data_IF_290050243235
#
_entry.id   IF_290050243235
#
_cell.length_a   1.000
_cell.length_b   1.000
_cell.length_c   1.000
_cell.angle_alpha   90.00
_cell.angle_beta   90.00
_cell.angle_gamma   90.00
#
_symmetry.space_group_name_H-M   'P 1'
#
loop_
_entity.id
_entity.type
_entity.pdbx_description
1 polymer ?
#
# COMPACT_ATOMS: atom_id res chain seq x y z
N UNK A 1 1.45 -6.40 9.86
CA UNK A 1 1.04 -6.06 8.70
C UNK A 1 0.25 -6.79 8.34
N UNK A 2 -0.54 -8.12 8.55
CA UNK A 2 -1.71 -8.95 8.42
C UNK A 2 -2.66 -8.06 8.65
N UNK A 3 -2.37 -7.43 10.01
CA UNK A 3 -3.66 -6.20 10.46
C UNK A 3 -4.55 -4.93 9.51
N UNK A 4 -3.69 -4.53 8.40
CA UNK A 4 -3.92 -3.75 7.70
C UNK A 4 -4.79 -4.53 6.42
N UNK A 5 -4.22 -5.54 6.16
CA UNK A 5 -4.91 -6.43 5.29
C UNK A 5 -6.44 -7.06 5.21
N UNK A 6 -6.29 -7.46 6.71
CA UNK A 6 -7.41 -7.28 7.26
C UNK A 6 -8.31 -6.25 7.23
N UNK A 7 -8.03 -5.08 7.89
CA UNK A 7 -8.80 -3.78 7.70
C UNK A 7 -9.30 -3.31 6.57
N UNK A 8 -8.46 -3.47 5.26
CA UNK A 8 -8.74 -3.28 4.08
C UNK A 8 -9.81 -4.06 3.53
N UNK A 9 -9.83 -5.61 3.75
CA UNK A 9 -10.65 -6.19 3.33
C UNK A 9 -12.05 -6.15 3.62
N UNK A 10 -12.02 -5.97 5.13
CA UNK A 10 -13.43 -5.07 5.60
C UNK A 10 -13.81 -4.08 5.58
N UNK A 11 -13.05 -3.34 5.00
CA UNK A 11 -13.39 -1.61 4.34
C UNK A 11 -14.13 -1.45 3.18
N UNK A 12 -13.30 -1.96 2.36
CA UNK A 12 -12.94 -1.45 1.33
C UNK A 12 -14.68 -2.61 0.52
N UNK A 13 -15.62 -1.74 -0.18
CA UNK A 13 -16.55 -2.21 -1.32
C UNK A 13 -15.81 -3.14 -2.46
N UNK A 14 -16.72 -4.02 -2.81
CA UNK A 14 -16.38 -4.92 -3.52
C UNK A 14 -15.97 -4.81 -4.89
N UNK A 15 -16.37 -3.08 -5.51
CA UNK A 15 -16.16 -2.68 -6.56
C UNK A 15 -15.75 -1.01 -5.89
N UNK A 16 -14.91 -0.27 -6.52
CA UNK A 16 -14.11 0.88 -5.76
C UNK A 16 -13.99 1.48 -6.84
N UNK A 17 -14.46 2.78 -6.85
CA UNK A 17 -14.80 4.05 -7.45
C UNK A 17 -13.23 5.26 -7.47
N UNK A 18 -13.82 5.65 -6.31
CA UNK A 18 -12.33 7.02 -5.72
C UNK A 18 -12.77 6.23 -4.29
N UNK A 19 -11.25 6.23 -3.52
CA UNK A 19 -11.39 5.36 -1.83
C UNK A 19 -9.84 6.23 -1.37
N UNK A 20 -10.31 6.73 -0.08
CA UNK A 20 -9.04 7.49 0.50
C UNK A 20 -9.42 6.82 1.85
N UNK A 21 -8.24 6.12 2.54
CA UNK A 21 -8.21 5.48 4.01
C UNK A 21 -6.83 6.09 4.52
N UNK A 22 -6.81 6.55 5.54
CA UNK A 22 -5.80 6.91 6.41
C UNK A 22 -6.51 6.42 7.73
N UNK A 23 -5.21 5.30 8.03
CA UNK A 23 -5.42 5.07 10.16
C UNK A 23 -4.18 4.81 10.69
N UNK A 24 -4.39 5.29 11.68
CA UNK A 24 -3.15 5.20 13.28
C UNK A 24 -3.96 4.83 14.53
N UNK A 25 -3.23 4.02 14.72
CA UNK A 25 -3.58 3.33 16.16
C UNK A 25 -4.28 4.16 17.10
N UNK A 26 -5.02 3.92 17.86
CA UNK A 26 -4.34 4.47 19.41
C UNK A 26 -3.43 4.01 20.23
N UNK A 27 -2.25 4.81 20.31
CA UNK A 27 -0.98 4.65 21.06
C UNK A 27 0.60 4.71 19.73
N UNK A 28 -0.20 4.70 18.48
CA UNK A 28 1.03 5.34 17.15
C UNK A 28 1.51 4.17 16.65
N UNK A 29 1.64 4.47 15.52
CA UNK A 29 2.60 3.12 14.67
C UNK A 29 1.77 1.76 14.48
N UNK A 30 1.01 0.92 13.56
CA UNK A 30 1.23 1.68 12.15
C UNK A 30 0.61 2.82 11.48
N UNK A 31 0.78 3.82 11.34
CA UNK A 31 0.13 4.92 10.48
C UNK A 31 0.32 4.15 8.92
N UNK A 32 -1.39 4.47 8.45
CA UNK A 32 -1.34 3.81 6.82
C UNK A 32 -2.26 4.95 5.95
N UNK A 33 -1.67 5.26 4.60
CA UNK A 33 -2.61 5.57 4.17
C UNK A 33 -2.97 4.44 2.84
N UNK A 34 -4.07 4.59 2.38
CA UNK A 34 -4.21 3.86 1.03
C UNK A 34 -5.31 4.99 0.13
N UNK A 35 -4.98 5.45 -1.10
CA UNK A 35 -5.54 5.76 -2.21
C UNK A 35 -5.86 5.02 -2.94
N UNK A 36 -7.79 4.98 -3.68
CA UNK A 36 -7.35 4.32 -5.28
C UNK A 36 -8.54 5.50 -5.32
N UNK A 37 -7.71 5.77 -6.79
CA UNK A 37 -8.60 6.79 -8.16
C UNK A 37 -7.95 6.21 -9.64
N UNK A 38 -8.86 6.00 -10.33
CA UNK A 38 -9.21 5.87 -11.54
C UNK A 38 -8.03 4.96 -12.00
N UNK A 39 -7.73 3.68 -11.19
CA UNK A 39 -6.60 2.64 -11.34
C UNK A 39 -5.43 3.32 -10.87
N UNK A 40 -5.43 4.07 -10.37
CA UNK A 40 -3.88 4.51 -9.82
C UNK A 40 -3.95 3.79 -8.33
N UNK A 41 -3.02 3.31 -7.82
CA UNK A 41 -3.33 3.09 -6.66
C UNK A 41 -1.98 3.54 -5.56
N UNK A 42 -2.33 4.33 -4.79
CA UNK A 42 -0.87 4.91 -3.95
C UNK A 42 -1.65 3.83 -2.13
N UNK A 43 -0.19 4.00 -1.56
CA UNK A 43 -0.13 3.03 -0.45
C UNK A 43 1.13 3.41 0.35
N UNK A 44 0.75 4.31 1.77
CA UNK A 44 1.85 4.36 2.43
C UNK A 44 2.05 3.69 3.77
N UNK A 45 2.76 3.40 4.41
CA UNK A 45 3.23 2.42 5.38
C UNK A 45 4.11 3.13 6.40
N UNK A 46 4.14 3.33 7.55
CA UNK A 46 4.97 3.86 8.32
C UNK A 46 6.36 2.38 8.52
N UNK A 47 7.63 2.87 8.25
CA UNK A 47 8.49 2.09 8.31
C UNK A 47 8.99 1.73 9.93
N UNK A 48 8.62 2.21 10.76
CA UNK A 48 9.34 1.95 12.01
C UNK A 48 10.85 2.58 12.17
N UNK A 49 11.54 1.30 12.53
CA UNK A 49 13.49 0.89 12.46
C UNK A 49 13.56 -0.12 11.40
N UNK A 50 12.44 -0.72 10.64
CA UNK A 50 12.83 -1.68 9.60
C UNK A 50 13.29 -1.04 8.63
N UNK A 51 14.55 -1.79 8.39
CA UNK A 51 15.56 -1.54 6.90
C UNK A 51 14.95 -1.23 5.64
N UNK A 52 14.82 -0.26 4.77
CA UNK A 52 14.46 0.47 4.18
C UNK A 52 14.95 -0.17 2.55
N UNK A 53 13.60 -0.87 1.31
CA UNK A 53 14.55 -1.55 0.71
C UNK A 53 14.72 -0.71 -0.87
N UNK A 54 15.61 -1.13 -1.15
CA UNK A 54 15.92 -0.11 -2.45
C UNK A 54 14.82 0.41 -3.19
N UNK A 55 14.47 1.08 -4.11
CA UNK A 55 13.61 1.91 -4.97
C UNK A 55 13.23 0.83 -5.82
N UNK A 56 12.29 0.29 -6.18
CA UNK A 56 11.64 -0.25 -7.08
C UNK A 56 11.18 0.52 -8.28
N UNK A 57 11.08 0.49 -9.92
CA UNK A 57 10.81 0.96 -10.15
C UNK A 57 10.56 0.34 -11.65
N UNK A 58 8.99 0.58 -12.40
CA UNK A 58 9.13 0.13 -13.85
C UNK A 58 8.98 -1.85 -13.98
N UNK A 59 8.30 -2.00 -13.02
CA UNK A 59 7.70 -3.14 -12.44
C UNK A 59 6.62 -3.64 -12.78
N UNK A 60 5.84 -4.82 -13.96
CA UNK A 60 4.89 -5.08 -13.86
C UNK A 60 4.59 -6.40 -13.45
N UNK A 61 3.44 -6.31 -12.73
CA UNK A 61 2.85 -7.75 -11.85
C UNK A 61 1.60 -7.80 -12.31
N UNK A 62 1.13 -9.07 -11.85
CA UNK A 62 -0.34 -9.52 -12.65
C UNK A 62 -1.59 -8.83 -11.85
N UNK A 63 -1.15 -8.05 -11.25
CA UNK A 63 -2.36 -6.62 -10.82
C UNK A 63 -2.52 -5.30 -11.50
N UNK A 64 -0.93 -5.54 -11.74
CA UNK A 64 -1.21 -3.84 -11.74
C UNK A 64 0.24 -3.53 -12.74
N UNK A 65 0.08 -2.44 -14.04
CA UNK A 65 1.08 -2.62 -15.21
C UNK A 65 2.13 -1.42 -14.96
N UNK A 66 2.16 -1.09 -13.57
CA UNK A 66 3.12 -0.05 -13.51
C UNK A 66 3.43 0.08 -12.15
N UNK A 67 4.38 -0.42 -11.25
CA UNK A 67 4.69 -0.58 -10.12
C UNK A 67 6.23 0.38 -9.76
N UNK A 68 5.80 1.27 -8.60
CA UNK A 68 6.80 1.96 -8.12
C UNK A 68 6.98 1.50 -6.56
N UNK A 69 7.55 0.89 -5.93
CA UNK A 69 8.03 1.20 -4.61
C UNK A 69 9.23 1.56 -3.99
N UNK A 70 9.22 1.85 -2.61
CA UNK A 70 10.55 2.93 -2.02
C UNK A 70 10.33 3.21 -0.70
N UNK A 71 11.50 3.52 -0.01
CA UNK A 71 11.33 4.59 1.40
C UNK A 71 11.03 6.19 0.49
N UNK A 72 10.08 6.71 1.68
CA UNK A 72 9.59 8.28 1.75
C UNK A 72 9.79 8.57 2.88
N UNK A 73 9.59 10.20 2.64
CA UNK A 73 9.38 10.84 3.91
C UNK A 73 8.03 11.49 4.06
N UNK A 74 7.43 11.41 4.59
CA UNK A 74 6.00 12.20 5.28
C UNK A 74 6.00 12.70 6.79
N UNK A 75 5.68 14.16 6.45
CA UNK A 75 5.58 14.41 7.64
C UNK A 75 7.16 14.42 8.70
N UNK A 76 8.21 14.59 8.18
CA UNK A 76 8.71 13.60 8.99
C UNK A 76 9.66 12.72 9.67
N UNK A 77 8.05 11.36 9.10
CA UNK A 77 8.13 10.21 9.12
C UNK A 77 8.99 9.19 8.05
N UNK A 78 9.51 7.87 8.10
CA UNK A 78 9.97 7.19 7.56
C UNK A 78 8.82 6.59 7.03
N UNK A 79 8.20 5.85 5.86
CA UNK A 79 7.61 5.35 5.38
C UNK A 79 8.40 4.43 4.25
N UNK A 80 7.18 4.03 4.01
CA UNK A 80 7.01 2.81 2.78
C UNK A 80 6.41 3.63 1.97
N UNK A 81 6.40 3.82 0.58
CA UNK A 81 5.37 4.01 0.09
C UNK A 81 5.38 2.97 -1.27
N UNK A 82 5.00 2.66 -1.82
CA UNK A 82 4.12 2.12 -3.33
C UNK A 82 3.06 3.11 -3.97
N UNK A 83 3.47 2.52 -4.95
CA UNK A 83 2.65 3.67 -6.33
C UNK A 83 1.96 2.38 -7.48
N UNK A 84 1.44 2.19 -7.64
CA UNK A 84 0.34 1.49 -8.63
C UNK A 84 -0.68 2.26 -9.77
N UNK A 85 -0.02 1.98 -10.84
CA UNK A 85 -1.42 1.72 -12.12
C UNK A 85 -1.73 0.70 -12.83
N UNK A 86 -3.35 1.17 -13.45
CA UNK A 86 -4.06 0.05 -13.92
C UNK A 86 -4.32 -0.88 -12.87
N UNK A 87 -4.42 -0.57 -11.85
CA UNK A 87 -4.74 -1.47 -10.65
C UNK A 87 -6.51 -1.43 -10.98
N UNK A 88 -7.03 -2.65 -11.39
CA UNK A 88 -8.78 -3.18 -11.29
C UNK A 88 -9.04 -2.27 -9.70
N UNK A 89 -10.31 -1.97 -10.11
CA UNK A 89 -11.56 -1.36 -8.89
C UNK A 89 -12.17 -2.30 -8.19
N UNK A 90 -11.38 -3.34 -8.26
CA UNK A 90 -12.04 -4.66 -6.83
C UNK A 90 -11.49 -4.27 -5.90
N UNK A 91 -11.98 -4.78 -4.75
CA UNK A 91 -11.44 -4.89 -3.27
C UNK A 91 -10.21 -6.26 -3.65
N UNK A 92 -10.54 -7.48 -4.29
CA UNK A 92 -9.36 -8.55 -4.12
C UNK A 92 -8.49 -7.84 -4.97
N UNK A 93 -8.40 -7.06 -6.17
CA UNK A 93 -7.28 -6.48 -7.03
C UNK A 93 -6.41 -5.55 -5.83
N UNK A 94 -7.16 -5.07 -5.58
CA UNK A 94 -6.29 -3.72 -4.40
C UNK A 94 -5.71 -4.53 -3.11
N UNK A 95 -6.72 -5.41 -2.80
CA UNK A 95 -6.06 -6.15 -1.45
C UNK A 95 -4.74 -6.84 -1.76
N UNK A 96 -4.83 -7.40 -3.16
CA UNK A 96 -3.34 -8.27 -3.68
C UNK A 96 -2.15 -7.40 -4.29
N UNK A 97 -2.37 -6.30 -4.40
CA UNK A 97 -1.26 -5.28 -4.97
C UNK A 97 -1.05 -4.62 -3.61
N UNK A 98 -1.58 -4.54 -2.17
CA UNK A 98 -1.29 -4.41 -1.20
C UNK A 98 -0.51 -5.35 -0.34
N UNK A 99 -0.79 -6.52 -0.19
CA UNK A 99 -0.56 -7.81 0.23
C UNK A 99 0.63 -7.90 -0.47
N UNK A 100 0.96 -7.72 -1.89
CA UNK A 100 2.27 -8.49 -2.46
C UNK A 100 3.26 -7.40 -1.92
N UNK A 101 3.46 -5.96 -2.03
CA UNK A 101 4.40 -5.11 -1.08
C UNK A 101 4.40 -5.26 0.01
N UNK A 102 3.50 -5.75 1.27
CA UNK A 102 3.83 -5.93 2.78
C UNK A 102 4.86 -7.29 2.23
N UNK A 103 4.84 -8.20 1.30
CA UNK A 103 5.32 -9.44 1.53
C UNK A 103 6.80 -8.89 1.06
N UNK A 104 6.91 -8.41 -0.34
CA UNK A 104 8.32 -8.17 -0.61
C UNK A 104 9.08 -7.59 0.57
N UNK A 105 8.28 -6.60 1.27
CA UNK A 105 9.26 -5.95 2.84
C UNK A 105 9.65 -6.43 3.76
N UNK A 106 8.79 -7.98 4.23
CA UNK A 106 9.16 -9.08 4.59
C UNK A 106 10.26 -9.86 4.49
N UNK A 107 10.20 -10.48 3.26
CA UNK A 107 10.87 -10.96 3.23
C UNK A 107 12.73 -11.12 2.92
N UNK A 108 12.69 -10.06 3.67
CA UNK A 108 14.54 -9.59 3.52
C UNK A 108 15.07 -9.45 4.88
#
# INVERSE_FOLDING_TARGET
MRNILRRLDAALPETVGTFVQARSPDGVEPFWLLEYSHGHLTFMVAAGTVALPDVRFGERTAVCESWMSGPALFESRRVLLMYGSAVRGTRADIVACVDMFLLQMISR
#
